data_IF_124721972213
#
_entry.id   IF_124721972213
#
_cell.length_a   1.000
_cell.length_b   1.000
_cell.length_c   1.000
_cell.angle_alpha   90.00
_cell.angle_beta   90.00
_cell.angle_gamma   90.00
#
_symmetry.space_group_name_H-M   'P 1'
#
loop_
_entity.id
_entity.type
_entity.pdbx_description
1 polymer ?
#
# COMPACT_ATOMS: atom_id res chain seq x y z
N UNK A 1 21.25 -28.29 1.48
CA UNK A 1 21.71 -26.69 2.32
C UNK A 1 21.01 -25.63 1.01
N UNK A 2 20.06 -25.80 1.41
CA UNK A 2 19.13 -24.69 0.95
C UNK A 2 17.90 -23.99 1.53
N UNK A 3 17.86 -22.74 2.40
CA UNK A 3 16.51 -22.37 3.69
C UNK A 3 15.88 -22.38 2.84
N UNK A 4 15.06 -23.76 3.48
CA UNK A 4 13.34 -23.78 3.70
C UNK A 4 12.74 -22.69 4.56
N UNK A 5 11.87 -22.07 4.39
CA UNK A 5 10.81 -21.09 5.49
C UNK A 5 10.51 -22.49 6.43
N UNK A 6 10.76 -22.97 7.50
CA UNK A 6 10.31 -23.90 8.33
C UNK A 6 8.80 -23.08 9.14
N UNK A 7 7.90 -23.14 8.83
CA UNK A 7 6.50 -22.75 9.60
C UNK A 7 6.10 -24.19 10.34
N UNK A 8 7.37 -23.88 11.53
CA UNK A 8 6.92 -25.23 12.58
C UNK A 8 5.86 -24.25 13.77
N UNK A 9 5.00 -24.55 13.65
CA UNK A 9 4.15 -24.12 14.77
C UNK A 9 4.15 -25.53 15.89
N UNK A 10 5.28 -25.47 16.64
CA UNK A 10 5.48 -26.67 17.52
C UNK A 10 4.86 -26.81 18.66
N UNK A 11 3.33 -26.98 18.42
CA UNK A 11 2.52 -27.05 19.60
C UNK A 11 1.44 -28.53 19.46
N UNK A 12 2.31 -29.08 19.13
CA UNK A 12 1.56 -30.93 19.26
C UNK A 12 -0.37 -30.77 18.28
N UNK A 13 -0.51 -30.05 18.45
CA UNK A 13 -1.94 -30.29 18.56
C UNK A 13 -2.58 -29.83 16.87
N UNK A 14 -2.03 -29.29 15.91
CA UNK A 14 -2.43 -29.73 14.53
C UNK A 14 -1.49 -29.89 13.70
N UNK A 15 -2.13 -30.76 12.51
CA UNK A 15 -0.85 -31.29 11.33
C UNK A 15 -1.55 -31.23 10.59
N UNK A 16 -1.16 -29.66 10.28
CA UNK A 16 -0.91 -29.04 9.13
C UNK A 16 0.35 -28.10 9.50
N UNK A 17 0.92 -28.22 7.94
CA UNK A 17 2.49 -26.78 8.02
C UNK A 17 2.36 -26.54 6.12
N UNK A 18 1.94 -25.44 6.38
CA UNK A 18 1.88 -25.05 4.55
C UNK A 18 3.43 -24.17 4.65
N UNK A 19 3.82 -25.02 3.63
CA UNK A 19 4.50 -24.70 2.42
C UNK A 19 4.55 -23.06 1.68
N UNK A 20 4.91 -21.93 1.19
CA UNK A 20 4.43 -21.33 0.53
C UNK A 20 5.37 -21.30 -0.70
N UNK A 21 5.74 -21.76 -2.50
CA UNK A 21 6.12 -21.57 -3.03
C UNK A 21 5.97 -20.73 -4.32
N UNK A 22 6.58 -20.31 -5.35
CA UNK A 22 6.44 -19.87 -6.42
C UNK A 22 7.39 -20.08 -7.61
N UNK A 23 7.31 -21.27 -8.49
CA UNK A 23 7.89 -22.04 -9.93
C UNK A 23 7.05 -21.04 -10.88
N UNK A 24 7.94 -21.14 -12.08
CA UNK A 24 7.94 -20.15 -13.56
C UNK A 24 6.70 -20.17 -14.53
N UNK A 25 7.02 -19.58 -15.47
CA UNK A 25 5.94 -19.52 -16.65
C UNK A 25 6.87 -19.25 -18.02
N UNK A 26 6.56 -19.95 -19.28
CA UNK A 26 7.51 -19.63 -20.16
C UNK A 26 7.03 -18.28 -21.10
N UNK A 27 7.44 -17.20 -21.72
CA UNK A 27 7.17 -16.15 -22.64
C UNK A 27 5.49 -16.33 -23.17
N UNK A 28 5.33 -17.35 -23.35
CA UNK A 28 3.92 -17.64 -23.93
C UNK A 28 2.59 -18.70 -23.05
N UNK A 29 3.07 -18.46 -21.83
CA UNK A 29 1.88 -19.30 -20.68
C UNK A 29 1.66 -18.48 -19.93
N UNK A 30 1.05 -18.04 -19.37
CA UNK A 30 0.50 -17.53 -17.63
C UNK A 30 0.19 -18.63 -17.35
N UNK A 31 1.13 -18.55 -15.72
CA UNK A 31 0.79 -19.87 -15.38
C UNK A 31 -0.47 -19.54 -14.50
N UNK A 32 -0.86 -21.07 -13.91
CA UNK A 32 -2.24 -20.59 -13.48
C UNK A 32 -1.87 -20.93 -11.83
N UNK A 33 -2.22 -20.47 -10.78
CA UNK A 33 -1.64 -20.90 -9.56
C UNK A 33 -2.51 -22.25 -9.00
N UNK A 34 -2.28 -23.88 -9.03
CA UNK A 34 -2.99 -24.06 -8.17
C UNK A 34 -2.15 -25.02 -6.38
N UNK A 35 -3.51 -24.72 -6.32
CA UNK A 35 -2.67 -24.91 -4.52
C UNK A 35 -3.04 -26.74 -4.52
N UNK A 36 -2.07 -27.45 -4.11
CA UNK A 36 -2.41 -28.93 -4.44
C UNK A 36 -1.63 -29.30 -2.69
N UNK A 37 -2.14 -30.25 -2.50
CA UNK A 37 -1.92 -31.38 -1.39
C UNK A 37 -0.73 -32.06 -1.41
N UNK A 38 0.24 -32.48 -0.80
CA UNK A 38 1.55 -32.82 -0.73
C UNK A 38 1.74 -33.84 0.66
N UNK A 39 1.58 -35.08 0.50
CA UNK A 39 2.45 -36.19 1.30
C UNK A 39 4.05 -35.92 1.36
N UNK A 40 4.75 -35.46 2.50
CA UNK A 40 5.90 -34.73 2.85
C UNK A 40 6.32 -35.90 3.86
N UNK A 41 7.68 -36.48 4.21
CA UNK A 41 8.30 -37.45 5.07
C UNK A 41 9.38 -36.72 5.42
N UNK A 42 9.37 -36.33 6.80
CA UNK A 42 10.94 -35.43 7.37
C UNK A 42 11.71 -36.94 8.30
N UNK A 43 12.39 -37.96 8.26
CA UNK A 43 12.64 -38.53 9.14
C UNK A 43 11.94 -39.52 10.17
N UNK A 44 10.91 -39.88 9.50
CA UNK A 44 9.61 -41.02 9.95
C UNK A 44 8.80 -39.93 10.64
N UNK A 45 8.61 -39.09 10.10
CA UNK A 45 7.30 -37.91 10.51
C UNK A 45 6.72 -37.59 9.01
N UNK A 46 5.50 -38.19 9.17
CA UNK A 46 4.61 -37.65 7.80
C UNK A 46 4.24 -36.52 8.07
N UNK A 47 4.05 -35.67 7.25
CA UNK A 47 3.57 -34.48 7.43
C UNK A 47 2.43 -34.53 5.75
N UNK A 48 1.22 -33.62 5.94
CA UNK A 48 0.36 -33.14 4.93
C UNK A 48 0.83 -32.02 4.66
N UNK A 49 1.22 -31.41 3.03
CA UNK A 49 2.37 -30.24 3.63
C UNK A 49 0.76 -29.17 2.25
N UNK A 50 0.58 -28.04 2.13
CA UNK A 50 -0.29 -27.44 1.20
C UNK A 50 1.27 -26.49 -0.08
N UNK A 51 1.18 -27.03 -0.61
CA UNK A 51 2.24 -26.13 -1.87
C UNK A 51 1.26 -25.74 -2.94
N UNK A 52 1.88 -24.20 -3.16
CA UNK A 52 1.06 -23.27 -4.33
C UNK A 52 2.50 -24.26 -5.89
N UNK A 53 1.63 -24.67 -6.57
CA UNK A 53 2.35 -25.00 -7.88
C UNK A 53 2.10 -23.61 -9.16
N UNK A 54 2.54 -23.56 -9.67
CA UNK A 54 2.80 -22.76 -11.03
C UNK A 54 2.54 -23.24 -12.13
N UNK A 55 2.94 -24.76 -11.96
CA UNK A 55 2.57 -25.27 -13.13
C UNK A 55 1.37 -26.75 -13.25
N UNK A 56 0.97 -27.33 -14.42
CA UNK A 56 0.00 -28.36 -14.72
C UNK A 56 0.25 -29.67 -14.90
N UNK A 57 1.75 -29.88 -13.96
CA UNK A 57 2.08 -30.87 -13.97
C UNK A 57 2.45 -31.85 -12.52
N UNK A 58 1.74 -32.71 -12.07
CA UNK A 58 1.81 -32.82 -10.56
C UNK A 58 2.74 -34.14 -10.78
N UNK A 59 3.64 -34.25 -11.59
CA UNK A 59 4.74 -35.42 -11.48
C UNK A 59 5.98 -35.12 -11.11
N UNK A 60 6.60 -33.68 -11.12
CA UNK A 60 7.85 -33.32 -11.25
C UNK A 60 8.33 -33.13 -9.37
N UNK A 61 8.57 -34.62 -8.60
CA UNK A 61 8.93 -34.95 -7.28
C UNK A 61 10.39 -34.74 -7.40
N UNK A 62 10.89 -33.74 -6.48
CA UNK A 62 12.48 -33.46 -6.13
C UNK A 62 13.21 -32.58 -7.40
N UNK A 63 12.54 -31.95 -8.47
CA UNK A 63 13.52 -30.74 -9.05
C UNK A 63 12.66 -29.23 -9.02
N UNK A 64 13.81 -28.78 -7.47
CA UNK A 64 13.46 -27.09 -7.78
C UNK A 64 13.35 -26.34 -9.21
N UNK A 65 12.74 -25.78 -9.48
CA UNK A 65 13.25 -24.83 -10.56
C UNK A 65 13.40 -23.71 -9.77
N UNK A 66 14.85 -23.39 -10.12
CA UNK A 66 15.31 -21.84 -9.42
C UNK A 66 15.10 -21.05 -10.26
N UNK A 67 14.74 -19.96 -9.70
CA UNK A 67 14.78 -19.42 -8.26
C UNK A 67 13.33 -19.39 -7.39
N UNK A 68 13.09 -20.13 -6.13
CA UNK A 68 11.94 -19.83 -5.26
C UNK A 68 12.54 -18.83 -4.25
N UNK A 69 10.86 -18.38 -4.03
CA UNK A 69 10.97 -17.36 -2.89
C UNK A 69 10.52 -18.23 -1.58
N UNK A 70 10.97 -17.58 -0.21
CA UNK A 70 11.05 -17.88 1.07
C UNK A 70 10.39 -16.88 1.97
N UNK A 71 9.12 -17.57 1.96
CA UNK A 71 8.43 -16.05 3.02
C UNK A 71 8.36 -17.02 4.44
N UNK A 72 8.92 -15.98 5.40
CA UNK A 72 8.89 -16.34 6.68
C UNK A 72 7.40 -16.80 7.92
N UNK A 73 7.47 -17.77 8.09
CA UNK A 73 6.15 -18.70 8.25
C UNK A 73 6.19 -18.50 9.91
N UNK A 74 4.90 -17.98 10.94
CA UNK A 74 4.90 -17.91 11.85
C UNK A 74 3.96 -19.00 12.88
N UNK A 75 4.40 -19.57 13.70
CA UNK A 75 3.53 -20.96 14.67
C UNK A 75 2.07 -19.70 14.94
N UNK A 76 1.14 -20.00 14.69
CA UNK A 76 0.20 -19.76 15.09
C UNK A 76 -0.83 -21.01 15.65
N UNK A 77 -1.36 -20.20 17.47
CA UNK A 77 -1.58 -21.27 18.26
C UNK A 77 -3.13 -20.67 18.60
N UNK A 78 -4.10 -21.40 17.79
CA UNK A 78 -5.54 -21.15 18.29
C UNK A 78 -5.76 -20.65 19.61
N UNK A 79 -5.48 -21.60 20.56
CA UNK A 79 -5.78 -21.12 22.14
C UNK A 79 -5.01 -20.45 22.86
N UNK A 80 -3.87 -19.42 22.12
CA UNK A 80 -3.49 -18.07 22.50
C UNK A 80 -3.80 -16.98 22.22
N UNK A 81 -5.45 -16.89 21.56
CA UNK A 81 -5.81 -16.05 20.74
C UNK A 81 -5.56 -15.01 21.08
N UNK A 82 -5.94 -15.01 22.79
CA UNK A 82 -6.02 -13.57 23.53
C UNK A 82 -4.89 -12.45 23.55
N UNK A 83 -3.56 -12.99 23.37
CA UNK A 83 -2.29 -12.22 23.01
C UNK A 83 -1.78 -11.66 21.64
N UNK A 84 -2.74 -12.72 20.37
CA UNK A 84 -2.04 -12.45 19.31
C UNK A 84 -2.69 -11.18 18.03
N UNK A 85 -4.31 -10.84 18.49
CA UNK A 85 -4.94 -10.07 18.30
C UNK A 85 -5.40 -8.95 19.39
N UNK A 86 -5.05 -8.14 19.50
CA UNK A 86 -4.74 -7.27 20.49
C UNK A 86 -6.08 -6.07 20.38
N UNK A 87 -5.78 -5.39 19.37
CA UNK A 87 -7.10 -4.24 18.56
C UNK A 87 -7.34 -4.45 17.28
N UNK A 88 -8.65 -4.78 16.78
CA UNK A 88 -8.86 -4.06 15.45
C UNK A 88 -8.74 -2.99 15.00
N UNK A 89 -8.04 -2.74 13.97
CA UNK A 89 -7.96 -1.39 13.36
C UNK A 89 -8.65 -1.20 12.54
N UNK A 90 -9.06 -1.73 11.59
CA UNK A 90 -9.87 -1.53 10.26
C UNK A 90 -10.44 -2.54 10.07
N UNK A 91 -11.74 -2.48 9.09
CA UNK A 91 -12.54 -3.49 8.51
C UNK A 91 -12.72 -3.08 7.26
N UNK A 92 -12.38 -3.41 6.08
CA UNK A 92 -12.74 -2.88 4.50
C UNK A 92 -13.74 -4.20 4.21
N UNK A 93 -13.64 -3.90 2.80
CA UNK A 93 -14.47 -4.44 2.12
C UNK A 93 -14.45 -5.68 1.51
N UNK A 94 -12.96 -6.36 2.15
CA UNK A 94 -12.17 -7.47 1.23
C UNK A 94 -11.20 -7.92 2.86
N UNK A 95 -11.06 -7.30 3.31
CA UNK A 95 -10.49 -7.82 4.93
C UNK A 95 -10.55 -7.18 5.94
N UNK A 96 -10.03 -7.55 7.20
CA UNK A 96 -9.71 -7.03 8.52
C UNK A 96 -7.84 -7.12 9.14
N UNK A 97 -7.98 -5.68 9.31
CA UNK A 97 -7.01 -5.51 10.17
C UNK A 97 -6.44 -5.34 11.18
N UNK A 98 -5.50 -5.73 12.32
CA UNK A 98 -5.71 -5.98 13.42
C UNK A 98 -4.28 -5.49 13.91
N UNK A 99 -3.77 -4.60 15.13
CA UNK A 99 -2.56 -4.67 16.20
C UNK A 99 -3.27 -6.35 16.41
N UNK A 100 -1.35 -6.83 16.71
CA UNK A 100 -1.10 -7.90 17.55
C UNK A 100 0.09 -7.96 18.11
N UNK A 101 0.70 -8.84 18.63
CA UNK A 101 2.14 -8.64 19.36
C UNK A 101 2.55 -10.46 18.31
N UNK A 102 3.86 -10.10 18.39
CA UNK A 102 4.66 -11.18 17.59
C UNK A 102 6.20 -11.18 18.60
N UNK A 103 6.78 -12.51 19.24
CA UNK A 103 7.91 -12.74 19.84
C UNK A 103 8.32 -11.16 20.76
N UNK A 104 6.80 -10.47 21.49
CA UNK A 104 7.37 -8.99 22.31
C UNK A 104 6.88 -8.17 21.40
N UNK A 105 7.48 -7.99 19.79
CA UNK A 105 7.23 -6.75 19.08
C UNK A 105 5.32 -6.59 18.41
N UNK A 106 5.23 -4.89 18.81
CA UNK A 106 3.70 -4.92 17.85
C UNK A 106 3.77 -5.27 16.39
N UNK A 107 3.05 -5.82 15.81
CA UNK A 107 2.75 -6.01 14.59
C UNK A 107 0.88 -5.79 14.04
N UNK A 108 1.06 -5.54 12.55
CA UNK A 108 0.07 -5.81 11.91
C UNK A 108 -0.52 -6.70 11.62
N UNK A 109 -1.77 -7.60 11.77
CA UNK A 109 -2.07 -8.63 11.01
C UNK A 109 -3.40 -8.47 10.12
N UNK A 110 -3.45 -8.47 8.86
CA UNK A 110 -4.50 -8.45 7.75
C UNK A 110 -5.30 -9.94 7.27
N UNK A 111 -6.21 -10.54 7.69
CA UNK A 111 -6.84 -11.80 7.12
C UNK A 111 -8.26 -11.04 6.37
N UNK A 112 -8.51 -12.08 5.77
CA UNK A 112 -10.25 -11.59 4.82
C UNK A 112 -10.84 -12.22 6.47
N UNK A 113 -11.76 -10.89 5.49
CA UNK A 113 -13.34 -10.84 6.56
C UNK A 113 -13.85 -12.68 6.43
N UNK A 114 -14.89 -12.47 7.83
CA UNK A 114 -15.67 -14.43 8.12
C UNK A 114 -16.25 -14.60 7.05
N UNK A 115 -17.18 -13.97 6.27
CA UNK A 115 -17.73 -14.51 5.26
C UNK A 115 -17.22 -14.73 3.64
N UNK A 116 -15.93 -14.00 3.74
CA UNK A 116 -15.09 -14.75 2.71
C UNK A 116 -14.27 -15.62 2.56
N UNK A 117 -13.59 -16.01 4.06
CA UNK A 117 -12.53 -17.16 4.20
C UNK A 117 -12.77 -18.70 3.83
N UNK A 118 -14.46 -18.76 3.30
CA UNK A 118 -14.63 -19.94 2.57
C UNK A 118 -14.32 -19.82 1.55
N UNK A 119 -14.15 -18.41 0.83
CA UNK A 119 -14.53 -18.75 -0.66
C UNK A 119 -13.24 -18.85 -1.35
N UNK A 120 -12.95 -19.73 -2.28
CA UNK A 120 -11.40 -20.28 -2.90
C UNK A 120 -11.08 -19.35 -3.40
N UNK A 121 -11.70 -18.19 -4.00
CA UNK A 121 -10.94 -17.31 -5.15
C UNK A 121 -11.25 -16.22 -4.15
N UNK A 122 -11.07 -16.00 -3.21
CA UNK A 122 -10.73 -14.98 -1.91
C UNK A 122 -9.53 -15.20 -1.52
N UNK A 123 -9.32 -16.78 -1.17
CA UNK A 123 -8.48 -16.74 -0.71
C UNK A 123 -6.67 -17.42 -1.76
N UNK A 124 -7.26 -17.46 -3.15
CA UNK A 124 -6.19 -17.40 -3.69
C UNK A 124 -5.66 -16.11 -4.13
N UNK A 125 -6.60 -14.84 -4.13
CA UNK A 125 -6.66 -13.39 -4.46
C UNK A 125 -5.51 -13.36 -3.28
N UNK A 126 -5.86 -13.61 -2.19
CA UNK A 126 -5.19 -13.15 -0.79
C UNK A 126 -4.00 -14.22 -0.58
N UNK A 127 -3.67 -15.13 -1.23
CA UNK A 127 -2.33 -15.42 -1.27
C UNK A 127 -1.31 -14.80 -2.64
N UNK A 128 -2.07 -14.44 -3.37
CA UNK A 128 -1.20 -13.99 -4.38
C UNK A 128 -0.83 -12.03 -4.04
N UNK A 129 -1.53 -11.60 -3.06
CA UNK A 129 -1.73 -10.40 -2.39
C UNK A 129 -0.24 -10.79 -1.12
N UNK A 130 0.06 -11.78 -0.58
CA UNK A 130 1.10 -12.39 -0.16
C UNK A 130 2.45 -12.72 -0.65
N UNK A 131 1.83 -13.18 -1.80
CA UNK A 131 2.88 -13.48 -2.53
C UNK A 131 3.57 -12.30 -3.38
N UNK A 132 2.74 -11.56 -3.54
CA UNK A 132 3.41 -10.20 -4.38
C UNK A 132 4.31 -9.52 -3.26
N UNK A 133 3.81 -9.11 -2.24
CA UNK A 133 4.26 -8.06 -0.65
C UNK A 133 5.54 -8.73 -0.57
N UNK A 134 5.62 -10.14 -0.66
CA UNK A 134 6.79 -10.88 0.27
C UNK A 134 7.80 -11.13 -1.40
N UNK A 135 7.81 -9.80 -2.41
CA UNK A 135 8.85 -9.84 -3.34
C UNK A 135 9.07 -8.32 -3.23
N UNK A 136 8.79 -7.60 -2.24
CA UNK A 136 9.43 -6.32 -1.81
C UNK A 136 9.92 -6.39 -0.89
N UNK A 137 11.35 -5.23 -0.86
CA UNK A 137 12.38 -4.98 -0.17
C UNK A 137 12.94 -3.21 -0.60
N UNK A 138 11.91 -2.75 -0.17
CA UNK A 138 12.10 -1.26 -0.05
C UNK A 138 11.56 -0.16 1.36
N UNK A 139 12.52 0.55 1.49
CA UNK A 139 12.41 1.48 2.95
C UNK A 139 10.60 2.17 2.90
N UNK A 140 10.23 2.64 1.37
CA UNK A 140 9.31 2.99 1.35
C UNK A 140 7.90 1.85 0.87
N UNK A 141 7.99 0.55 1.30
CA UNK A 141 7.12 -0.14 0.84
C UNK A 141 7.09 -0.98 2.05
N UNK A 142 5.57 -1.27 2.39
CA UNK A 142 4.98 -2.11 3.44
C UNK A 142 5.88 -3.22 3.53
N UNK A 143 6.74 -4.25 4.01
CA UNK A 143 7.26 -5.13 4.40
C UNK A 143 6.68 -6.24 4.77
N UNK A 144 6.45 -7.65 4.42
CA UNK A 144 6.01 -8.36 4.85
C UNK A 144 6.78 -9.07 6.10
N UNK A 145 6.69 -9.45 6.81
CA UNK A 145 7.48 -10.03 8.11
C UNK A 145 6.75 -11.44 8.52
N UNK A 146 6.00 -11.63 7.82
CA UNK A 146 5.51 -13.24 7.90
C UNK A 146 4.13 -13.70 7.35
N UNK A 147 3.84 -14.68 7.65
CA UNK A 147 2.73 -15.40 7.22
C UNK A 147 2.29 -16.33 8.39
N UNK A 148 1.11 -16.32 8.61
CA UNK A 148 0.64 -17.08 9.96
C UNK A 148 -1.14 -18.20 9.16
N UNK A 149 -0.88 -19.40 9.58
CA UNK A 149 -2.36 -20.01 9.34
C UNK A 149 -2.28 -21.40 10.57
N UNK A 150 -3.61 -21.55 10.73
CA UNK A 150 -3.82 -23.13 11.38
C UNK A 150 -4.47 -24.30 10.46
N UNK A 151 -5.54 -23.09 9.28
CA UNK A 151 -6.29 -23.78 8.47
C UNK A 151 -6.39 -22.60 6.92
N UNK A 152 -6.30 -23.14 6.37
CA UNK A 152 -6.34 -21.92 4.99
C UNK A 152 -7.29 -20.78 5.25
N UNK A 153 -8.41 -20.95 5.77
CA UNK A 153 -9.57 -20.07 6.18
C UNK A 153 -8.84 -18.59 7.05
N UNK A 154 -7.64 -19.33 8.26
CA UNK A 154 -7.56 -18.34 9.04
C UNK A 154 -6.10 -18.07 8.66
N UNK A 155 -5.80 -17.68 7.45
CA UNK A 155 -4.44 -17.38 7.00
C UNK A 155 -4.78 -15.77 7.28
N UNK A 156 -3.36 -15.16 7.97
CA UNK A 156 -3.40 -14.27 8.42
C UNK A 156 -1.81 -13.69 7.45
N UNK A 157 -1.70 -12.57 7.09
CA UNK A 157 -0.39 -11.72 6.38
C UNK A 157 -0.12 -11.04 7.40
N UNK A 158 1.15 -10.84 7.41
CA UNK A 158 1.89 -10.61 9.36
C UNK A 158 2.41 -9.18 8.55
N UNK A 159 2.61 -8.06 9.39
CA UNK A 159 3.26 -6.30 9.01
C UNK A 159 3.94 -6.07 9.88
N UNK A 160 5.13 -4.93 9.61
CA UNK A 160 5.38 -4.16 10.36
C UNK A 160 3.52 -2.99 10.93
N UNK A 161 3.96 -2.56 11.91
CA UNK A 161 3.22 -1.87 12.62
C UNK A 161 2.88 -0.18 12.43
N UNK A 162 2.31 0.46 12.11
CA UNK A 162 2.98 1.89 11.54
C UNK A 162 2.12 3.04 12.47
N UNK A 163 2.64 3.73 13.34
CA UNK A 163 2.48 3.80 14.74
C UNK A 163 1.19 5.17 14.54
N UNK A 164 1.17 6.17 13.30
CA UNK A 164 0.41 7.04 13.46
C UNK A 164 -0.39 6.66 12.17
N UNK A 165 -0.62 5.40 12.03
CA UNK A 165 -1.87 4.87 11.33
C UNK A 165 -1.52 5.33 9.89
N UNK A 166 -2.22 5.87 8.71
CA UNK A 166 -2.37 6.17 7.24
C UNK A 166 -2.54 7.68 7.37
N UNK A 167 -2.18 8.23 6.11
CA UNK A 167 -1.89 9.72 5.74
C UNK A 167 -2.92 10.31 6.18
N UNK A 168 -4.38 9.56 5.15
CA UNK A 168 -5.57 10.70 5.95
C UNK A 168 -5.99 10.88 7.31
N UNK A 169 -5.55 9.97 8.24
CA UNK A 169 -5.57 9.93 9.53
C UNK A 169 -5.12 11.47 10.52
N UNK A 170 -3.82 10.96 9.62
CA UNK A 170 -2.44 12.32 10.02
C UNK A 170 -3.16 13.54 9.50
N UNK A 171 -3.58 13.66 8.81
CA UNK A 171 -4.28 14.98 7.94
C UNK A 171 -5.59 15.28 8.91
N UNK A 172 -6.25 14.37 9.09
CA UNK A 172 -7.67 14.98 9.82
C UNK A 172 -7.03 15.76 11.57
N UNK A 173 -6.05 15.04 11.98
CA UNK A 173 -5.59 14.98 13.26
C UNK A 173 -4.99 16.48 13.62
N UNK A 174 -4.21 16.71 12.07
CA UNK A 174 -3.57 18.15 11.77
C UNK A 174 -4.38 19.54 11.72
N UNK A 175 -6.07 19.01 10.89
CA UNK A 175 -6.76 20.03 10.75
C UNK A 175 -6.76 20.73 12.09
N UNK A 176 -7.51 19.53 12.73
CA UNK A 176 -8.33 20.13 13.74
C UNK A 176 -7.52 20.72 15.36
N UNK A 177 -6.00 20.06 15.00
CA UNK A 177 -5.12 20.81 16.07
C UNK A 177 -4.79 22.60 15.88
N UNK A 178 -4.99 23.28 14.49
CA UNK A 178 -4.77 23.99 14.05
C UNK A 178 -6.02 24.76 14.07
N UNK A 179 -7.88 24.36 14.66
CA UNK A 179 -8.74 25.20 14.19
C UNK A 179 -8.72 25.12 16.11
N UNK A 180 -8.21 24.42 17.19
CA UNK A 180 -8.34 24.88 18.62
C UNK A 180 -7.11 25.19 18.96
N UNK A 181 -6.10 25.00 18.85
CA UNK A 181 -4.67 26.22 19.26
C UNK A 181 -3.94 26.75 18.27
N UNK A 182 -4.68 28.09 17.88
CA UNK A 182 -4.09 29.18 17.99
C UNK A 182 -3.28 30.19 18.77
N UNK A 183 -2.79 29.44 20.07
CA UNK A 183 -2.70 30.37 21.02
C UNK A 183 -1.11 29.71 21.67
N UNK A 184 -0.22 28.23 21.03
CA UNK A 184 0.58 28.32 21.69
C UNK A 184 1.71 27.81 20.25
N UNK A 185 3.12 28.90 20.38
CA UNK A 185 3.86 28.80 18.83
C UNK A 185 4.83 28.55 19.17
N UNK A 186 4.88 26.66 19.45
CA UNK A 186 6.24 25.80 19.51
C UNK A 186 5.67 24.79 19.39
N UNK A 187 5.03 23.66 18.29
CA UNK A 187 5.85 22.46 18.34
C UNK A 187 5.92 22.42 16.70
N UNK A 188 7.08 21.90 15.94
CA UNK A 188 6.41 21.46 14.73
C UNK A 188 5.30 21.74 13.83
N UNK A 189 4.97 23.01 12.94
CA UNK A 189 3.81 22.91 12.26
C UNK A 189 3.84 21.78 11.48
N UNK A 190 2.34 21.43 10.88
CA UNK A 190 3.21 20.01 9.96
C UNK A 190 2.45 20.60 8.53
N UNK A 191 3.13 21.59 7.79
CA UNK A 191 3.69 21.73 6.99
C UNK A 191 4.42 21.45 5.58
N UNK A 192 4.64 22.25 4.76
CA UNK A 192 5.36 21.74 3.41
C UNK A 192 6.90 21.91 3.37
N UNK A 193 7.76 22.51 4.47
CA UNK A 193 8.77 22.62 4.68
C UNK A 193 9.35 21.81 5.55
N UNK A 194 8.32 21.13 6.91
CA UNK A 194 8.45 20.12 7.40
C UNK A 194 8.72 18.66 7.13
N UNK A 195 7.27 18.39 7.04
CA UNK A 195 6.59 17.44 6.99
C UNK A 195 6.19 16.39 5.54
N UNK A 196 5.29 17.66 4.95
CA UNK A 196 4.18 17.30 3.77
C UNK A 196 5.37 16.73 2.61
N UNK A 197 6.68 17.56 2.25
CA UNK A 197 7.50 17.56 1.20
C UNK A 197 8.03 16.10 0.94
N UNK A 198 8.73 15.96 2.46
CA UNK A 198 9.35 14.60 2.94
C UNK A 198 8.51 13.30 2.72
N UNK A 199 6.79 13.41 2.93
CA UNK A 199 5.81 13.05 2.75
C UNK A 199 5.56 12.47 1.40
N UNK A 200 5.51 13.27 0.61
CA UNK A 200 5.37 13.24 -0.72
C UNK A 200 6.66 12.83 -1.37
N UNK A 201 7.79 12.98 -1.16
CA UNK A 201 9.10 12.21 -1.62
C UNK A 201 9.33 10.81 -1.72
N UNK A 202 8.90 10.74 -0.44
CA UNK A 202 8.72 8.90 0.45
C UNK A 202 7.71 8.07 -0.51
N UNK A 203 6.59 8.45 -0.68
CA UNK A 203 5.50 8.15 -1.60
C UNK A 203 6.35 7.75 -2.72
N UNK A 204 6.76 9.21 -3.54
CA UNK A 204 7.44 9.01 -4.93
C UNK A 204 8.71 7.87 -4.53
N UNK A 205 9.48 7.83 -4.17
CA UNK A 205 10.41 6.14 -3.58
C UNK A 205 9.56 5.51 -3.87
N UNK A 206 8.87 4.83 -3.35
CA UNK A 206 7.60 3.70 -3.19
C UNK A 206 7.10 3.44 -4.11
N UNK A 207 6.85 3.78 -5.34
CA UNK A 207 6.33 4.26 -6.97
C UNK A 207 7.46 3.97 -7.33
N UNK A 208 8.35 4.74 -7.01
CA UNK A 208 9.92 4.51 -8.44
C UNK A 208 10.48 3.11 -8.04
N UNK A 209 10.10 2.69 -6.86
CA UNK A 209 10.71 1.16 -6.67
C UNK A 209 9.81 0.09 -7.11
N UNK A 210 8.47 0.52 -7.11
CA UNK A 210 7.45 -0.81 -7.61
C UNK A 210 7.79 -0.24 -9.27
N UNK A 211 7.57 0.52 -9.69
CA UNK A 211 7.81 1.07 -11.70
C UNK A 211 8.67 0.48 -11.77
N UNK A 212 10.10 0.32 -11.23
CA UNK A 212 11.14 -0.30 -11.75
C UNK A 212 11.25 -1.82 -11.61
N UNK A 213 10.21 -2.51 -10.79
CA UNK A 213 10.62 -3.59 -10.85
C UNK A 213 10.22 -4.36 -12.34
N UNK A 214 10.56 -5.59 -12.66
CA UNK A 214 10.62 -6.75 -13.71
C UNK A 214 9.80 -7.66 -13.77
N UNK A 215 8.76 -7.95 -13.61
CA UNK A 215 7.73 -7.19 -14.35
C UNK A 215 7.36 -5.69 -13.52
N UNK A 216 7.00 -4.80 -14.10
CA UNK A 216 6.51 -3.45 -14.02
C UNK A 216 5.38 -3.51 -12.81
N UNK A 217 5.45 -3.37 -11.92
CA UNK A 217 4.17 -3.13 -10.66
C UNK A 217 3.76 -2.12 -10.80
N UNK A 218 2.38 -1.58 -10.91
CA UNK A 218 1.10 -0.69 -10.40
C UNK A 218 0.53 -1.10 -9.59
N UNK A 219 0.65 0.12 -9.16
CA UNK A 219 -0.03 0.25 -7.21
C UNK A 219 -1.19 -0.35 -7.35
N UNK A 220 -2.29 0.68 -8.45
CA UNK A 220 -3.22 0.89 -8.46
C UNK A 220 -4.86 1.04 -7.62
N UNK A 221 -3.97 1.11 -6.13
CA UNK A 221 -5.13 2.01 -5.61
C UNK A 221 -4.05 2.79 -4.37
N UNK A 222 -3.47 3.50 -5.11
CA UNK A 222 -3.02 4.95 -4.25
C UNK A 222 -3.25 5.72 -3.74
N UNK A 223 -3.87 5.82 -2.27
CA UNK A 223 -4.91 7.02 -2.13
C UNK A 223 -4.04 7.28 -0.75
N UNK A 224 -4.23 8.31 0.27
CA UNK A 224 -3.92 8.73 1.58
C UNK A 224 -4.69 7.69 2.58
N UNK A 225 -5.26 6.52 2.86
CA UNK A 225 -5.66 5.72 3.04
C UNK A 225 -4.57 4.13 3.03
N UNK A 226 -4.14 4.49 1.98
CA UNK A 226 -2.79 3.39 1.84
C UNK A 226 -1.34 3.96 2.07
N UNK A 227 -1.39 4.92 2.79
CA UNK A 227 -0.12 5.96 2.47
C UNK A 227 -0.11 5.39 3.98
N UNK A 228 1.07 4.58 4.82
CA UNK A 228 0.80 4.12 6.21
C UNK A 228 2.59 5.36 6.82
N UNK A 229 2.34 5.56 7.93
CA UNK A 229 3.06 6.53 8.26
C UNK A 229 3.36 5.87 9.94
N UNK A 230 4.79 5.95 10.16
CA UNK A 230 5.39 5.54 11.62
C UNK A 230 5.62 6.50 12.53
N UNK A 231 6.32 6.21 13.61
CA UNK A 231 6.37 7.31 14.79
C UNK A 231 7.10 8.86 14.09
N UNK A 232 8.51 8.15 13.59
CA UNK A 232 9.21 9.39 13.03
C UNK A 232 8.96 9.63 11.57
N UNK A 233 7.84 9.71 11.44
CA UNK A 233 7.29 10.55 10.05
C UNK A 233 7.66 9.44 8.66
N UNK A 234 8.36 8.36 9.06
CA UNK A 234 8.58 7.14 7.92
C UNK A 234 7.68 6.53 7.11
N UNK A 235 7.28 7.08 5.91
CA UNK A 235 6.10 6.37 4.95
C UNK A 235 6.53 4.97 4.24
N UNK A 236 5.77 4.44 4.21
CA UNK A 236 5.05 3.17 3.27
C UNK A 236 3.98 2.58 3.07
N UNK A 237 3.84 2.70 1.50
CA UNK A 237 2.66 2.35 0.25
C UNK A 237 2.11 1.19 1.33
N UNK A 238 1.29 0.80 1.61
CA UNK A 238 0.84 -0.57 1.45
C UNK A 238 -0.66 -0.69 1.12
N UNK A 239 -1.47 -1.94 0.91
CA UNK A 239 -2.61 -2.22 0.41
C UNK A 239 -2.62 -2.03 -1.31
N UNK A 240 -1.82 -3.16 -1.78
CA UNK A 240 -1.41 -3.18 -3.07
C UNK A 240 -2.62 -4.21 -4.02
N UNK A 241 -3.06 -3.61 -5.36
CA UNK A 241 -4.55 -3.59 -5.33
C UNK A 241 -4.28 -5.06 -6.22
N UNK A 242 -3.99 -6.09 -6.08
CA UNK A 242 -3.77 -7.22 -6.56
C UNK A 242 -5.35 -7.92 -6.80
N UNK A 243 -6.48 -7.69 -5.69
CA UNK A 243 -7.51 -8.01 -5.92
C UNK A 243 -8.43 -7.41 -7.44
N UNK A 244 -7.74 -6.38 -7.22
CA UNK A 244 -8.59 -5.40 -8.49
C UNK A 244 -8.10 -5.33 -9.93
N UNK A 245 -7.00 -6.43 -10.40
CA UNK A 245 -6.52 -6.89 -11.23
C UNK A 245 -7.94 -8.07 -11.97
N UNK A 246 -8.42 -8.78 -11.07
CA UNK A 246 -9.29 -10.04 -11.23
C UNK A 246 -10.86 -9.37 -11.29
N UNK A 247 -10.90 -8.29 -10.60
CA UNK A 247 -12.50 -7.86 -10.41
C UNK A 247 -12.50 -6.63 -11.45
N UNK A 248 -11.82 -5.97 -11.88
CA UNK A 248 -11.71 -5.11 -12.48
C UNK A 248 -12.32 -5.34 -14.55
N UNK A 249 -12.38 -7.11 -14.28
CA UNK A 249 -13.17 -7.63 -15.11
C UNK A 249 -14.88 -7.66 -15.09
N UNK A 250 -15.28 -7.89 -13.80
CA UNK A 250 -17.05 -8.41 -14.07
C UNK A 250 -17.58 -7.46 -13.20
N UNK A 251 -16.73 -6.44 -12.19
CA UNK A 251 -18.14 -5.15 -11.64
C UNK A 251 -17.29 -3.23 -11.54
N UNK A 252 -17.49 -2.69 -12.28
CA UNK A 252 -17.23 -1.32 -11.88
C UNK A 252 -18.38 -1.03 -10.62
N UNK A 253 -19.19 -1.54 -10.34
CA UNK A 253 -19.95 -0.84 -8.75
C UNK A 253 -19.17 -1.01 -7.51
N UNK A 254 -18.52 -1.58 -7.74
CA UNK A 254 -18.06 -2.32 -6.09
C UNK A 254 -16.77 -0.69 -5.21
N UNK A 255 -16.63 0.25 -6.24
CA UNK A 255 -15.10 1.01 -6.15
C UNK A 255 -16.14 2.09 -5.54
N UNK A 256 -16.76 2.37 -5.27
CA UNK A 256 -18.04 4.16 -5.44
C UNK A 256 -16.70 5.01 -4.23
N UNK A 257 -16.37 4.03 -3.14
CA UNK A 257 -15.53 5.22 -2.11
C UNK A 257 -14.00 5.36 -2.34
N UNK A 258 -13.55 4.69 -3.82
CA UNK A 258 -12.31 4.80 -3.65
C UNK A 258 -11.67 5.42 -5.02
N UNK A 259 -13.03 6.11 -5.71
CA UNK A 259 -12.70 6.79 -7.43
C UNK A 259 -12.45 7.59 -7.65
N UNK A 260 -12.02 8.36 -6.33
CA UNK A 260 -11.91 9.79 -6.64
C UNK A 260 -10.06 9.90 -6.38
N UNK A 261 -9.30 9.04 -6.16
CA UNK A 261 -8.14 8.50 -6.46
C UNK A 261 -7.37 8.23 -8.13
N UNK A 262 -9.13 7.58 -8.63
CA UNK A 262 -8.25 7.23 -10.08
C UNK A 262 -8.09 7.62 -11.22
N UNK A 263 -7.34 7.40 -12.03
CA UNK A 263 -7.00 7.86 -13.44
C UNK A 263 -7.98 8.19 -14.20
N UNK A 264 -8.32 9.42 -15.12
CA UNK A 264 -9.43 9.71 -15.92
C UNK A 264 -9.56 8.35 -16.89
N UNK A 265 -8.26 7.49 -17.36
CA UNK A 265 -8.51 6.61 -18.49
C UNK A 265 -8.71 5.24 -17.66
N UNK A 266 -8.80 5.16 -16.47
CA UNK A 266 -9.12 3.87 -15.69
C UNK A 266 -10.44 4.48 -15.58
N UNK A 267 -10.82 5.32 -15.07
CA UNK A 267 -12.39 5.53 -14.53
C UNK A 267 -13.09 5.27 -16.09
N UNK A 268 -12.56 5.64 -17.52
CA UNK A 268 -13.12 5.77 -18.71
C UNK A 268 -12.86 4.20 -19.21
N UNK A 269 -12.16 2.51 -18.43
CA UNK A 269 -12.06 1.65 -18.66
C UNK A 269 -11.23 1.44 -19.74
N UNK A 270 -10.34 2.31 -20.38
CA UNK A 270 -9.27 2.36 -20.89
C UNK A 270 -7.57 1.57 -20.63
N UNK A 271 -6.98 1.41 -21.59
CA UNK A 271 -5.68 0.67 -21.35
C UNK A 271 -5.05 1.64 -20.36
N UNK A 272 -4.32 1.25 -18.99
CA UNK A 272 -3.50 1.83 -18.26
C UNK A 272 -2.00 1.26 -18.09
N UNK A 273 -1.29 2.45 -17.20
CA UNK A 273 -0.24 1.77 -17.33
C UNK A 273 0.05 2.00 -15.43
N UNK A 274 2.08 2.18 -15.53
CA UNK A 274 2.21 3.54 -14.51
C UNK A 274 1.66 4.45 -13.84
N UNK A 275 1.69 5.52 -14.92
CA UNK A 275 0.91 6.54 -14.93
C UNK A 275 -0.02 6.68 -14.10
N UNK A 276 -1.29 5.51 -14.57
CA UNK A 276 -1.93 5.85 -13.29
C UNK A 276 -1.74 6.14 -11.48
N UNK A 277 -0.87 5.44 -11.30
CA UNK A 277 -0.80 5.58 -9.85
C UNK A 277 -0.10 7.03 -9.59
N UNK A 278 0.72 7.66 -10.82
CA UNK A 278 1.17 9.21 -11.14
C UNK A 278 -0.36 10.12 -10.90
N UNK A 279 -0.92 9.94 -11.42
CA UNK A 279 -2.22 10.55 -11.47
C UNK A 279 -2.43 10.52 -9.65
N UNK A 280 -2.74 9.64 -8.92
CA UNK A 280 -3.38 9.13 -7.85
C UNK A 280 -2.25 9.69 -6.78
N UNK A 281 -1.08 10.09 -7.46
CA UNK A 281 -0.46 10.49 -6.43
C UNK A 281 -0.40 12.31 -6.75
N UNK A 282 -0.66 12.79 -7.90
CA UNK A 282 -1.20 14.11 -7.94
C UNK A 282 -2.06 14.29 -7.00
N UNK A 283 -3.25 13.30 -6.88
CA UNK A 283 -4.48 13.69 -6.33
C UNK A 283 -3.78 13.72 -4.30
N UNK A 284 -2.80 12.67 -4.16
CA UNK A 284 -2.45 12.72 -2.61
C UNK A 284 -1.58 14.06 -2.54
N UNK A 285 -1.08 14.55 -3.39
CA UNK A 285 -0.59 16.00 -3.25
C UNK A 285 -1.62 16.82 -2.48
N UNK A 286 -2.71 17.25 -3.67
CA UNK A 286 -3.77 18.19 -2.99
C UNK A 286 -3.98 17.53 -1.99
N UNK A 287 -4.41 16.09 -1.61
CA UNK A 287 -5.02 15.96 0.39
C UNK A 287 -3.34 16.18 1.29
N UNK A 288 -2.25 16.33 0.78
CA UNK A 288 -1.65 16.93 1.36
C UNK A 288 -1.56 18.43 1.97
N UNK A 289 -1.27 18.72 0.80
CA UNK A 289 -1.56 20.68 0.65
C UNK A 289 -3.43 21.26 1.66
N UNK A 290 -4.22 20.51 1.13
CA UNK A 290 -5.11 20.93 1.90
C UNK A 290 -6.05 20.24 2.93
N UNK A 291 -5.45 18.98 3.64
CA UNK A 291 -5.56 18.14 4.77
C UNK A 291 -7.16 17.74 4.66
N UNK A 292 -7.57 17.61 3.53
CA UNK A 292 -9.29 17.39 3.31
C UNK A 292 -8.98 16.65 1.86
N UNK A 293 -10.56 15.81 2.28
CA UNK A 293 -10.77 14.61 1.17
C UNK A 293 -10.72 15.51 -0.35
N UNK A 294 -10.52 14.33 -1.44
CA UNK A 294 -10.23 14.98 -2.85
C UNK A 294 -11.66 15.70 -2.98
N UNK A 295 -11.82 16.91 -4.04
CA UNK A 295 -13.01 17.22 -4.38
C UNK A 295 -13.99 17.70 -3.33
N UNK A 296 -13.45 17.81 -1.51
CA UNK A 296 -14.25 18.50 -0.66
C UNK A 296 -15.23 19.86 -0.87
N UNK A 297 -14.26 20.55 -2.12
CA UNK A 297 -15.06 21.56 -2.12
C UNK A 297 -15.98 21.79 -3.40
N UNK A 298 -16.13 20.33 -4.09
CA UNK A 298 -16.89 20.33 -5.42
C UNK A 298 -18.38 20.49 -5.06
N UNK A 299 -19.60 21.53 -5.93
CA UNK A 299 -20.47 21.71 -5.34
C UNK A 299 -21.07 21.88 -6.28
N UNK A 300 -22.65 21.80 -6.87
CA UNK A 300 -23.28 22.40 -7.93
C UNK A 300 -23.62 23.55 -8.08
N UNK A 301 -24.37 24.04 -8.77
CA UNK A 301 -24.71 25.02 -9.37
C UNK A 301 -25.36 26.13 -8.37
N UNK A 302 -26.59 25.14 -7.55
CA UNK A 302 -27.11 25.63 -6.75
C UNK A 302 -26.26 25.61 -5.09
N UNK A 303 -24.96 24.95 -4.88
CA UNK A 303 -24.03 25.10 -3.47
C UNK A 303 -24.65 23.83 -3.25
N UNK A 304 -25.15 22.99 -3.13
CA UNK A 304 -24.88 21.85 -3.03
C UNK A 304 -24.07 20.66 -3.09
N UNK A 305 -23.61 19.48 -2.20
CA UNK A 305 -22.30 18.52 -2.72
C UNK A 305 -22.73 18.20 -3.53
N UNK A 306 -21.84 18.21 -4.28
CA UNK A 306 -21.81 17.37 -5.77
C UNK A 306 -21.94 15.55 -5.31
N UNK A 307 -22.49 14.74 -6.07
CA UNK A 307 -22.41 13.64 -6.74
C UNK A 307 -21.67 12.59 -6.99
N UNK A 308 -21.18 11.85 -5.99
CA UNK A 308 -19.81 10.80 -6.83
C UNK A 308 -19.45 10.87 -8.04
N UNK A 309 -20.62 10.30 -8.68
CA UNK A 309 -20.70 9.93 -10.04
C UNK A 309 -20.66 11.12 -10.77
N UNK A 310 -21.17 12.22 -10.63
CA UNK A 310 -21.26 13.65 -11.26
C UNK A 310 -19.83 14.17 -11.49
N UNK A 311 -18.82 14.18 -10.01
CA UNK A 311 -17.59 14.50 -9.70
C UNK A 311 -16.75 13.49 -10.82
N UNK A 312 -17.10 12.19 -11.04
CA UNK A 312 -16.14 11.45 -11.23
C UNK A 312 -16.31 11.63 -13.24
N UNK A 313 -17.48 11.83 -13.52
CA UNK A 313 -18.13 12.36 -15.32
C UNK A 313 -17.28 13.43 -15.21
N UNK A 314 -17.18 14.83 -14.58
CA UNK A 314 -16.07 15.80 -14.52
C UNK A 314 -14.95 15.55 -14.99
N UNK A 315 -14.21 14.66 -14.03
CA UNK A 315 -12.51 13.97 -13.91
C UNK A 315 -12.68 13.59 -15.69
N UNK A 316 -13.58 12.70 -15.99
CA UNK A 316 -13.04 11.85 -17.20
C UNK A 316 -13.70 12.98 -18.21
N UNK A 317 -14.31 13.96 -18.29
CA UNK A 317 -14.26 14.82 -18.87
C UNK A 317 -12.96 15.80 -19.28
N UNK A 318 -12.57 15.87 -17.84
CA UNK A 318 -11.01 17.02 -17.99
C UNK A 318 -11.53 18.01 -17.83
N UNK A 319 -12.72 18.17 -17.22
CA UNK A 319 -13.66 19.44 -16.78
C UNK A 319 -13.48 19.63 -14.65
N UNK A 320 -12.53 18.90 -14.39
CA UNK A 320 -12.92 18.79 -12.80
C UNK A 320 -11.64 18.32 -12.51
N UNK A 321 -10.93 18.29 -11.53
CA UNK A 321 -9.31 17.96 -10.99
C UNK A 321 -9.48 18.68 -9.39
N UNK A 322 -8.42 17.98 -8.39
CA UNK A 322 -8.27 18.67 -7.13
C UNK A 322 -8.40 20.10 -6.81
N UNK A 323 -9.01 20.32 -5.98
CA UNK A 323 -8.27 22.11 -5.76
C UNK A 323 -6.98 21.86 -4.71
N UNK A 324 -6.23 23.13 -4.10
CA UNK A 324 -5.25 23.62 -3.56
C UNK A 324 -5.66 24.29 -3.40
N UNK A 325 -5.01 25.11 -1.82
CA UNK A 325 -4.85 25.71 -0.76
C UNK A 325 -4.38 26.80 -1.29
N UNK A 326 -4.65 28.22 -0.95
CA UNK A 326 -3.73 29.62 -1.57
C UNK A 326 -2.02 29.45 -0.79
N UNK A 327 -2.24 28.25 0.21
CA UNK A 327 -0.95 28.77 0.71
C UNK A 327 0.05 27.77 0.19
N UNK A 328 -0.56 27.29 -0.75
CA UNK A 328 0.00 25.57 -1.52
C UNK A 328 1.52 26.13 -1.79
N UNK A 329 2.55 25.70 -1.69
CA UNK A 329 3.74 26.24 -2.29
C UNK A 329 3.37 26.19 -3.83
N UNK A 330 4.28 27.22 -4.94
CA UNK A 330 3.59 27.14 -5.96
C UNK A 330 4.36 26.27 -6.83
N UNK A 331 6.00 25.95 -6.36
CA UNK A 331 6.36 24.31 -7.35
C UNK A 331 5.53 23.18 -7.16
N UNK A 332 5.25 22.72 -5.83
CA UNK A 332 4.61 21.65 -5.40
C UNK A 332 3.38 21.81 -6.58
N UNK A 333 2.56 22.69 -6.10
CA UNK A 333 0.98 23.15 -7.31
C UNK A 333 1.43 22.66 -8.47
N UNK A 334 2.56 23.26 -9.41
CA UNK A 334 3.02 22.88 -10.62
C UNK A 334 2.90 21.49 -10.74
N UNK A 335 3.85 20.39 -9.66
CA UNK A 335 4.13 19.37 -9.73
C UNK A 335 2.87 18.80 -9.62
N UNK A 336 2.35 19.07 -8.55
CA UNK A 336 1.15 17.95 -8.48
C UNK A 336 -0.26 17.94 -9.80
N UNK A 337 -0.25 19.68 -10.40
CA UNK A 337 -0.76 19.62 -11.70
C UNK A 337 -0.72 18.62 -13.00
N UNK A 338 0.96 18.49 -12.63
CA UNK A 338 1.78 17.95 -13.84
C UNK A 338 1.23 16.45 -13.84
N UNK A 339 1.14 15.78 -12.05
CA UNK A 339 1.12 14.50 -12.69
C UNK A 339 -0.71 14.41 -12.73
N UNK A 340 -1.81 15.62 -12.69
CA UNK A 340 -2.92 15.46 -12.57
C UNK A 340 -2.95 15.33 -14.12
N UNK A 341 -2.86 15.94 -15.43
CA UNK A 341 -2.80 16.03 -16.66
C UNK A 341 -3.60 14.14 -17.20
N UNK A 342 -4.66 15.00 -17.69
CA UNK A 342 -5.64 14.43 -18.52
C UNK A 342 -5.07 13.09 -19.02
N UNK A 343 -4.05 13.14 -19.74
CA UNK A 343 -3.23 12.75 -20.77
C UNK A 343 -2.44 11.60 -20.16
N UNK A 344 -2.21 10.74 -20.11
CA UNK A 344 -1.14 9.92 -19.48
C UNK A 344 0.11 10.07 -19.88
N UNK A 345 0.47 9.91 -20.95
CA UNK A 345 1.63 10.45 -21.68
C UNK A 345 2.27 11.94 -20.78
N UNK A 346 1.64 12.77 -20.83
CA UNK A 346 1.96 14.46 -20.79
C UNK A 346 1.87 14.04 -18.82
N UNK A 347 1.80 13.03 -18.50
CA UNK A 347 2.41 12.93 -16.82
C UNK A 347 4.70 12.58 -16.69
N UNK A 348 4.77 13.06 -15.25
CA UNK A 348 5.81 13.08 -15.29
C UNK A 348 5.60 11.28 -15.20
N UNK A 349 7.07 11.07 -14.64
CA UNK A 349 7.58 9.41 -14.46
C UNK A 349 7.63 9.88 -12.29
N UNK A 350 7.29 8.59 -11.68
CA UNK A 350 7.19 8.22 -10.23
C UNK A 350 8.76 9.27 -9.97
N UNK A 351 9.66 8.35 -10.56
CA UNK A 351 11.47 9.50 -10.57
C UNK A 351 11.75 10.56 -10.64
N UNK A 352 10.97 11.02 -12.03
CA UNK A 352 10.71 12.67 -11.78
C UNK A 352 9.90 13.49 -11.19
N UNK A 353 9.07 12.76 -10.74
CA UNK A 353 8.61 13.66 -9.45
C UNK A 353 9.16 13.49 -8.03
N UNK A 354 9.62 12.46 -7.96
CA UNK A 354 10.76 12.25 -6.52
C UNK A 354 11.80 13.30 -7.07
N UNK A 355 12.40 13.50 -8.08
CA UNK A 355 13.71 14.36 -8.22
C UNK A 355 13.12 15.65 -7.94
N UNK A 356 12.25 16.01 -8.07
CA UNK A 356 11.57 18.01 -8.23
C UNK A 356 11.14 17.48 -6.77
N UNK A 357 10.83 17.03 -5.82
CA UNK A 357 10.37 17.15 -4.50
C UNK A 357 11.95 17.18 -3.62
N UNK A 358 12.85 16.55 -3.93
CA UNK A 358 14.12 16.23 -3.03
C UNK A 358 14.86 18.06 -3.82
N UNK A 359 14.48 18.01 -4.78
CA UNK A 359 15.13 19.57 -5.10
C UNK A 359 14.75 20.78 -4.25
N UNK A 360 13.22 20.52 -4.41
CA UNK A 360 12.32 21.44 -3.36
C UNK A 360 13.30 21.27 -1.70
N UNK A 361 12.27 20.60 -1.54
CA UNK A 361 13.81 20.09 -0.32
C UNK A 361 15.28 20.46 0.55
N UNK A 362 15.62 20.60 -0.51
CA UNK A 362 17.37 21.01 -0.64
C UNK A 362 17.66 23.14 -1.08
N UNK A 363 16.60 23.56 -1.45
CA UNK A 363 16.34 24.72 -1.89
C UNK A 363 15.66 25.55 0.00
N UNK A 364 14.82 24.46 0.53
CA UNK A 364 14.53 25.36 1.58
C UNK A 364 15.77 24.86 2.60
N UNK A 365 16.72 24.00 2.47
CA UNK A 365 17.19 24.21 3.67
C UNK A 365 18.37 24.81 3.15
N UNK A 366 19.21 25.30 1.90
CA UNK A 366 19.97 26.44 1.93
C UNK A 366 19.46 27.44 2.42
N UNK A 367 18.27 28.41 2.33
CA UNK A 367 17.49 29.48 2.32
C UNK A 367 17.45 29.54 3.84
N UNK A 368 17.11 27.99 4.34
CA UNK A 368 17.26 28.07 5.82
C UNK A 368 18.54 28.88 6.82
N UNK A 369 19.16 28.13 5.86
CA UNK A 369 20.63 28.00 6.33
C UNK A 369 21.28 29.67 6.49
N UNK A 370 21.34 30.09 4.80
CA UNK A 370 21.60 31.10 4.79
C UNK A 370 20.82 32.71 5.41
N UNK A 371 19.84 32.32 5.89
CA UNK A 371 19.24 33.11 6.59
C UNK A 371 19.84 33.21 8.45
N UNK A 372 20.12 31.66 8.92
CA UNK A 372 20.37 31.76 10.02
C UNK A 372 21.62 32.50 10.53
N UNK A 373 22.93 32.16 9.27
CA UNK A 373 23.80 32.64 8.77
C UNK A 373 24.01 34.59 9.01
N UNK A 374 22.82 34.87 7.99
CA UNK A 374 22.65 36.19 8.11
C UNK A 374 22.56 37.11 9.51
N UNK A 375 21.72 36.52 10.28
CA UNK A 375 21.38 36.88 11.51
C UNK A 375 22.54 36.82 12.41
N UNK A 376 23.51 35.62 12.30
CA UNK A 376 24.47 35.42 13.30
C UNK A 376 25.30 36.65 12.71
N UNK A 377 25.27 36.80 11.82
CA UNK A 377 26.74 38.12 11.13
C UNK A 377 26.55 39.18 11.28
N UNK A 378 25.24 39.53 11.42
CA UNK A 378 25.02 41.09 12.03
C UNK A 378 25.38 41.67 13.90
N UNK A 379 25.82 40.66 14.35
CA UNK A 379 26.63 41.01 15.85
C UNK A 379 27.89 40.89 16.00
N UNK A 380 28.67 41.10 15.23
CA UNK A 380 30.00 41.34 14.63
C UNK A 380 30.28 42.99 14.69
#
# INVERSE_FOLDING_TARGET
MGNVSLCAATDGITPVHGAMWSDGGTDDVIPVSEMQRHAWDDNGTSYTIMAIHLSGDPNSYGKCVMPSMTIPCIAYNEYSSGDCFVRQITIGAYGEVWVGRMRGEIVAVKRLIHDRRHEMRELEDFATEIQLMASFSHANVLGLLGVAWTKLENMCLIMQYMERGDLQQVLQHNNRKTQYNQSNNSIDEFSWASHKAKIARDISCGLEYLHGLNPTVVHRDLKSKNVLIGDNFEVKLGDFGVSRMRHDEETMTSGVGTAYWTAPEVLAGQKYSEKADVYSLGVVLAELDTGELPFYDARTSDGDKMEVIHILHLVVSGKLQPSFSLDCPEDVRKLALACLNPMPDNRPTAKDVMNELIRLLESDDVVSNEMIASQIGGFM
#
